data_IF_425416552721
#
_entry.id   IF_425416552721
#
_cell.length_a   1.000
_cell.length_b   1.000
_cell.length_c   1.000
_cell.angle_alpha   90.00
_cell.angle_beta   90.00
_cell.angle_gamma   90.00
#
_symmetry.space_group_name_H-M   'P 1'
#
loop_
_entity.id
_entity.type
_entity.pdbx_description
1 polymer ?
#
# COMPACT_ATOMS: atom_id res chain seq x y z
N UNK A 1 16.42 3.00 -6.40
CA UNK A 1 16.35 4.33 -5.93
C UNK A 1 15.99 3.73 -4.74
N UNK A 2 16.22 4.67 -3.47
CA UNK A 2 16.05 4.36 -2.42
C UNK A 2 14.26 4.30 -2.23
N UNK A 3 14.46 3.20 -1.47
CA UNK A 3 13.12 2.60 -0.99
C UNK A 3 12.36 2.90 0.18
N UNK A 4 12.84 4.04 0.29
CA UNK A 4 12.16 5.26 2.06
C UNK A 4 10.61 6.08 1.91
N UNK A 5 10.03 4.98 0.54
CA UNK A 5 8.80 5.01 0.82
C UNK A 5 8.41 3.70 1.34
N UNK A 6 8.12 4.22 2.92
CA UNK A 6 7.04 2.94 3.47
C UNK A 6 6.15 2.75 2.81
N UNK A 7 5.88 1.17 2.77
CA UNK A 7 4.87 0.41 2.20
C UNK A 7 3.15 1.31 1.97
N UNK A 8 3.20 2.32 1.18
CA UNK A 8 1.85 2.54 1.78
C UNK A 8 0.91 1.95 1.46
N UNK A 9 -0.34 2.12 1.96
CA UNK A 9 -1.94 1.04 1.82
C UNK A 9 -1.88 1.53 -0.21
N UNK A 10 -1.51 0.70 -0.52
CA UNK A 10 -0.89 0.56 -1.99
C UNK A 10 -2.19 1.10 -3.22
N UNK A 11 -2.71 1.98 -2.80
CA UNK A 11 -4.13 3.03 -3.17
C UNK A 11 -3.52 4.35 -4.07
N UNK A 12 -3.48 4.05 -5.26
CA UNK A 12 -3.69 5.64 -6.39
C UNK A 12 -4.95 5.93 -6.87
N UNK A 13 -5.13 7.14 -7.43
CA UNK A 13 -6.27 7.89 -7.80
C UNK A 13 -5.47 8.19 -9.17
N UNK A 14 -6.68 7.80 -9.86
CA UNK A 14 -5.97 7.91 -11.23
C UNK A 14 -7.31 8.98 -12.34
N UNK A 15 -6.43 9.52 -13.75
CA UNK A 15 -7.56 9.92 -14.06
C UNK A 15 -7.82 8.58 -15.25
N UNK A 16 -9.68 8.84 -15.74
CA UNK A 16 -9.70 8.13 -17.23
C UNK A 16 -8.82 8.14 -18.17
N UNK A 17 -7.82 8.99 -18.37
CA UNK A 17 -7.23 9.46 -19.36
C UNK A 17 -5.88 8.63 -19.32
N UNK A 18 -5.55 8.80 -17.84
CA UNK A 18 -4.26 7.91 -17.41
C UNK A 18 -4.01 6.37 -17.58
N UNK A 19 -5.50 5.97 -17.31
CA UNK A 19 -5.95 4.57 -17.35
C UNK A 19 -5.96 4.45 -18.77
N UNK A 20 -6.52 4.71 -19.79
CA UNK A 20 -6.73 4.62 -21.25
C UNK A 20 -5.26 4.76 -21.96
N UNK A 21 -4.19 5.76 -21.33
CA UNK A 21 -2.85 5.64 -21.92
C UNK A 21 -1.97 4.73 -21.41
N UNK A 22 -2.26 3.95 -20.23
CA UNK A 22 -1.83 2.82 -19.96
C UNK A 22 -2.29 1.56 -20.17
N UNK A 23 -3.89 1.55 -21.08
CA UNK A 23 -4.46 0.22 -21.29
C UNK A 23 -3.80 0.30 -22.84
N UNK A 24 -3.38 1.22 -23.16
CA UNK A 24 -2.42 0.80 -25.03
C UNK A 24 -0.79 0.97 -24.43
N UNK A 25 -0.46 0.88 -23.74
CA UNK A 25 1.18 0.84 -23.56
C UNK A 25 1.73 -0.52 -22.57
N UNK A 26 0.81 -0.84 -21.70
CA UNK A 26 0.41 -2.41 -21.49
C UNK A 26 0.45 -3.38 -22.17
N UNK A 27 1.43 -3.12 -23.36
CA UNK A 27 1.22 -4.10 -24.21
C UNK A 27 1.68 -6.00 -24.06
N UNK A 28 2.08 -5.80 -22.80
CA UNK A 28 3.19 -7.35 -22.18
C UNK A 28 2.08 -7.74 -20.77
N UNK A 29 1.65 -8.76 -20.17
CA UNK A 29 1.30 -9.62 -19.77
C UNK A 29 2.04 -9.06 -17.69
N UNK A 30 3.01 -8.74 -17.86
CA UNK A 30 3.99 -8.31 -16.89
C UNK A 30 4.03 -6.84 -16.82
N UNK A 31 3.69 -5.95 -17.01
CA UNK A 31 3.22 -4.75 -17.12
C UNK A 31 2.00 -4.36 -16.40
N UNK A 32 0.96 -4.99 -16.88
CA UNK A 32 -0.30 -4.78 -15.85
C UNK A 32 -0.21 -4.96 -14.38
N UNK A 33 1.13 -5.35 -13.91
CA UNK A 33 1.25 -6.26 -12.57
C UNK A 33 1.37 -5.03 -11.54
N UNK A 34 2.37 -3.94 -12.50
CA UNK A 34 2.94 -3.21 -11.89
C UNK A 34 2.58 -2.14 -12.48
N UNK A 35 1.57 -1.71 -12.79
CA UNK A 35 0.94 -0.08 -13.54
C UNK A 35 1.31 1.05 -12.46
N UNK A 36 1.80 0.83 -11.55
CA UNK A 36 2.71 1.89 -10.25
C UNK A 36 4.18 2.18 -11.13
N UNK A 37 4.61 1.07 -11.47
CA UNK A 37 6.30 0.78 -11.42
C UNK A 37 6.14 1.61 -13.20
N UNK A 38 5.44 1.40 -13.99
CA UNK A 38 5.63 1.93 -15.21
C UNK A 38 5.40 3.68 -14.90
N UNK A 39 4.59 4.20 -14.25
CA UNK A 39 4.24 5.63 -13.44
C UNK A 39 5.15 6.14 -13.19
N UNK A 40 5.95 5.02 -12.42
CA UNK A 40 7.45 6.23 -11.93
C UNK A 40 8.60 5.65 -12.66
N UNK A 41 8.63 4.81 -13.66
CA UNK A 41 9.62 4.91 -14.98
C UNK A 41 9.73 5.74 -15.62
N UNK A 42 8.47 6.53 -15.60
CA UNK A 42 8.23 7.75 -16.98
C UNK A 42 7.72 9.14 -15.95
N UNK A 43 7.63 9.31 -14.67
CA UNK A 43 7.54 10.05 -14.19
C UNK A 43 7.57 11.54 -14.67
N UNK A 44 8.61 12.03 -15.48
CA UNK A 44 8.18 12.86 -16.50
C UNK A 44 7.45 13.12 -17.51
N UNK A 45 6.51 12.32 -17.84
CA UNK A 45 5.55 11.81 -18.88
C UNK A 45 4.16 11.97 -17.84
N UNK A 46 3.68 12.49 -16.43
CA UNK A 46 2.58 12.43 -15.98
C UNK A 46 2.83 13.15 -14.57
N UNK A 47 1.82 13.99 -14.07
CA UNK A 47 1.64 14.72 -13.21
C UNK A 47 1.16 13.90 -11.65
N UNK A 48 2.48 13.65 -11.38
CA UNK A 48 2.57 12.34 -10.10
C UNK A 48 2.77 13.29 -8.96
N UNK A 49 1.34 12.93 -7.98
CA UNK A 49 1.24 13.59 -6.24
C UNK A 49 1.44 12.49 -5.59
N UNK A 50 3.04 12.13 -4.55
CA UNK A 50 2.70 11.42 -4.04
C UNK A 50 1.86 12.01 -2.85
N UNK A 51 1.38 10.85 -1.97
CA UNK A 51 0.72 11.34 -0.70
C UNK A 51 0.69 10.03 0.19
N UNK A 52 1.73 11.18 1.37
CA UNK A 52 2.92 10.45 2.73
C UNK A 52 1.78 9.78 3.63
N UNK A 53 1.56 8.66 4.17
CA UNK A 53 1.22 8.16 5.26
C UNK A 53 1.77 9.42 6.70
N UNK A 54 0.83 9.81 7.21
CA UNK A 54 1.32 10.66 8.60
C UNK A 54 1.95 9.84 9.67
N UNK A 55 2.95 10.45 9.81
CA UNK A 55 4.16 9.62 10.78
C UNK A 55 3.49 9.09 12.71
N UNK A 56 2.41 9.21 12.56
CA UNK A 56 1.48 8.22 13.25
C UNK A 56 0.91 6.94 12.95
N UNK A 57 0.74 6.81 11.23
CA UNK A 57 0.37 4.89 10.80
C UNK A 57 1.95 4.95 10.19
N UNK A 58 2.32 5.89 9.85
CA UNK A 58 4.00 5.51 9.07
C UNK A 58 4.71 4.43 9.65
N UNK A 59 4.93 3.07 9.84
CA UNK A 59 5.32 2.06 10.45
C UNK A 59 5.77 1.09 9.81
N UNK A 60 7.05 1.10 9.22
CA UNK A 60 7.46 -0.31 8.24
C UNK A 60 7.28 -1.62 8.91
N UNK A 61 7.70 -1.70 10.47
CA UNK A 61 6.97 -2.61 11.22
C UNK A 61 5.52 -3.26 10.69
N UNK A 62 4.80 -2.65 10.85
CA UNK A 62 3.16 -3.06 10.73
C UNK A 62 3.08 -3.27 9.01
N UNK A 63 2.93 -5.15 9.19
CA UNK A 63 2.67 -5.44 7.58
C UNK A 63 1.03 -6.08 7.89
N UNK A 64 0.42 -5.62 6.92
CA UNK A 64 -1.06 -5.72 6.93
C UNK A 64 -2.18 -6.51 5.45
N UNK A 65 -1.07 -6.37 4.49
CA UNK A 65 -0.49 -7.66 3.48
C UNK A 65 -0.88 -9.24 3.86
N UNK A 66 -1.68 -9.34 2.84
CA UNK A 66 -1.77 -10.83 2.83
C UNK A 66 -0.88 -11.95 2.30
N UNK A 67 0.09 -12.03 2.14
CA UNK A 67 0.87 -12.88 1.32
C UNK A 67 0.61 -14.60 1.51
N UNK A 68 0.72 -14.55 2.63
CA UNK A 68 0.87 -16.41 3.29
C UNK A 68 -0.08 -16.52 4.09
N UNK A 69 -0.64 -17.54 4.51
CA UNK A 69 -0.77 -18.33 5.92
C UNK A 69 -1.04 -17.70 6.72
N UNK A 70 0.53 -17.16 6.89
CA UNK A 70 1.12 -16.65 8.74
C UNK A 70 0.52 -15.24 8.56
N UNK A 71 0.90 -14.18 7.79
CA UNK A 71 -0.22 -13.06 7.91
C UNK A 71 -1.43 -13.21 7.30
N UNK A 72 -2.64 -14.40 6.95
CA UNK A 72 -3.80 -14.24 7.23
C UNK A 72 -3.52 -14.93 9.13
N UNK A 73 -3.20 -15.19 9.59
CA UNK A 73 -3.47 -16.03 10.93
C UNK A 73 -3.25 -14.61 11.99
N UNK A 74 -2.16 -13.82 11.03
CA UNK A 74 -1.95 -12.53 12.11
C UNK A 74 -2.92 -11.72 12.24
N UNK A 75 -3.93 -11.25 10.82
CA UNK A 75 -4.74 -10.44 10.26
C UNK A 75 -5.50 -11.22 11.20
N UNK A 76 -6.10 -12.52 11.20
CA UNK A 76 -7.59 -12.85 12.45
C UNK A 76 -7.00 -12.61 13.52
N UNK A 77 -5.99 -12.48 14.10
CA UNK A 77 -5.48 -12.18 15.28
C UNK A 77 -5.73 -10.90 15.86
N UNK A 78 -5.65 -9.90 14.79
CA UNK A 78 -5.67 -8.72 14.78
C UNK A 78 -6.98 -8.07 14.81
N UNK A 79 -7.74 -8.82 13.93
CA UNK A 79 -9.25 -8.86 13.31
C UNK A 79 -10.20 -9.12 14.46
N UNK A 80 -9.66 -9.49 16.07
CA UNK A 80 -10.29 -9.74 17.33
C UNK A 80 -10.38 -8.64 18.07
N UNK A 81 -9.35 -7.71 17.42
CA UNK A 81 -9.25 -6.75 18.65
C UNK A 81 -10.00 -5.35 17.70
N UNK A 82 -10.36 -5.31 16.45
CA UNK A 82 -11.10 -4.21 15.76
C UNK A 82 -12.39 -4.02 15.55
N UNK A 83 -12.99 -3.01 15.29
CA UNK A 83 -14.33 -3.10 15.09
C UNK A 83 -14.72 -1.97 13.78
N UNK A 84 -15.75 -2.61 13.25
CA UNK A 84 -16.17 -1.75 12.09
C UNK A 84 -16.27 -0.15 12.39
N UNK A 85 -15.37 0.66 11.74
CA UNK A 85 -15.36 1.95 12.08
C UNK A 85 -14.12 2.18 12.88
N UNK A 86 -13.31 1.13 13.10
CA UNK A 86 -11.65 1.76 13.76
C UNK A 86 -11.41 2.46 13.17
N UNK A 87 -10.44 3.43 13.39
CA UNK A 87 -9.57 4.38 12.63
C UNK A 87 -8.70 3.80 12.42
N UNK A 88 -7.54 4.06 10.88
CA UNK A 88 -6.28 3.74 10.90
C UNK A 88 -5.08 3.82 11.97
N UNK A 89 -4.96 4.69 13.29
CA UNK A 89 -4.12 4.89 14.42
C UNK A 89 -4.75 3.61 15.01
N UNK A 90 -6.17 3.40 15.23
CA UNK A 90 -6.23 2.29 16.22
C UNK A 90 -5.85 0.99 15.95
N UNK A 91 -5.74 0.56 14.64
CA UNK A 91 -5.28 -1.04 13.75
C UNK A 91 -3.76 -0.97 13.84
N UNK A 92 -3.51 0.63 13.48
CA UNK A 92 -1.36 0.09 13.85
C UNK A 92 -0.93 -0.04 15.33
N UNK A 93 -1.93 1.20 16.39
CA UNK A 93 -1.62 0.51 17.58
C UNK A 93 -2.00 -1.09 18.33
N UNK A 94 -3.50 -1.49 17.81
CA UNK A 94 -3.56 -3.19 17.69
C UNK A 94 -2.62 -3.95 17.47
N UNK A 95 -1.98 -3.78 16.34
CA UNK A 95 -0.83 -4.28 15.48
C UNK A 95 0.65 -4.43 16.63
N UNK A 96 0.96 -2.99 16.70
CA UNK A 96 1.95 -2.65 17.33
C UNK A 96 2.00 -3.11 18.95
N UNK A 97 0.47 -3.28 19.51
CA UNK A 97 0.89 -4.00 20.75
C UNK A 97 0.40 -5.83 20.30
N UNK A 98 0.46 -6.13 19.61
CA UNK A 98 0.39 -7.37 19.49
C UNK A 98 1.84 -8.09 18.64
N UNK A 99 2.58 -7.45 18.31
CA UNK A 99 3.36 -8.05 17.39
C UNK A 99 4.91 -7.28 16.77
N UNK A 100 4.63 -5.88 18.09
CA UNK A 100 6.02 -5.28 17.96
C UNK A 100 6.71 -5.32 18.82
N UNK A 101 8.08 -5.70 18.59
CA UNK A 101 8.94 -6.27 19.41
C UNK A 101 9.85 -5.00 20.27
N UNK A 102 9.90 -4.85 21.41
CA UNK A 102 10.11 -3.45 21.84
C UNK A 102 11.80 -3.44 21.92
#
# INVERSE_FOLDING_TARGET
>A
MNHDIPDPLETGIFSREILAILSRLAMGSSDLKQVTTYLWDYVRDFEIYPVFAPPKIASPAVKLDMDTQADLNRLRQLAARWSQGSSAIQVVRAYLDLFGVY
#
